data_IF_282895244806
#
_entry.id   IF_282895244806
#
_cell.length_a   1.000
_cell.length_b   1.000
_cell.length_c   1.000
_cell.angle_alpha   90.00
_cell.angle_beta   90.00
_cell.angle_gamma   90.00
#
_symmetry.space_group_name_H-M   'P 1'
#
loop_
_entity.id
_entity.type
_entity.pdbx_description
1 polymer ?
#
# COMPACT_ATOMS: atom_id res chain seq x y z
N UNK A 1 -0.99 33.68 -10.31
CA UNK A 1 -0.03 32.92 -11.29
C UNK A 1 0.70 32.04 -9.86
N UNK A 2 0.63 32.43 -8.52
CA UNK A 2 1.52 31.53 -7.10
C UNK A 2 -0.12 29.96 -7.57
N UNK A 3 -0.72 30.75 -7.27
CA UNK A 3 -1.65 29.28 -7.11
C UNK A 3 -1.88 28.41 -7.85
N UNK A 4 -1.50 28.69 -9.24
CA UNK A 4 -1.61 27.41 -10.75
C UNK A 4 -0.75 26.83 -10.68
N UNK A 5 1.12 27.81 -9.70
CA UNK A 5 2.63 26.82 -9.62
C UNK A 5 2.73 26.22 -8.69
N UNK A 6 1.40 26.41 -7.57
CA UNK A 6 1.02 25.50 -6.47
C UNK A 6 0.40 24.39 -6.62
N UNK A 7 -0.27 24.74 -7.09
CA UNK A 7 -1.37 23.48 -7.61
C UNK A 7 -0.51 22.48 -8.41
N UNK A 8 0.27 23.19 -9.88
CA UNK A 8 1.06 22.05 -10.41
C UNK A 8 2.24 21.19 -9.33
N UNK A 9 2.80 21.92 -8.55
CA UNK A 9 3.90 21.08 -7.85
C UNK A 9 3.31 20.21 -7.18
N UNK A 10 1.90 20.71 -6.24
CA UNK A 10 1.42 19.59 -5.70
C UNK A 10 0.96 18.45 -6.73
N UNK A 11 0.41 18.71 -7.20
CA UNK A 11 -0.40 17.52 -8.44
C UNK A 11 1.45 16.54 -9.04
N UNK A 12 2.17 17.08 -8.96
CA UNK A 12 3.25 16.00 -9.45
C UNK A 12 4.36 15.31 -7.81
N UNK A 13 3.94 16.46 -7.06
CA UNK A 13 4.45 15.52 -5.93
C UNK A 13 3.86 14.74 -5.88
N UNK A 14 2.70 14.45 -5.33
CA UNK A 14 1.17 13.67 -5.77
C UNK A 14 1.51 12.19 -6.63
N UNK A 15 1.67 12.86 -7.63
CA UNK A 15 1.97 11.52 -8.86
C UNK A 15 3.19 10.95 -8.36
N UNK A 16 4.39 11.66 -8.07
CA UNK A 16 5.65 10.75 -7.56
C UNK A 16 5.51 10.51 -6.82
N UNK A 17 4.68 10.30 -5.78
CA UNK A 17 4.85 9.50 -4.30
C UNK A 17 3.63 8.22 -4.78
N UNK A 18 2.88 8.31 -5.41
CA UNK A 18 2.03 7.56 -6.04
C UNK A 18 2.10 6.15 -6.80
N UNK A 19 3.19 6.41 -8.14
CA UNK A 19 4.35 5.95 -8.64
C UNK A 19 5.62 5.05 -7.53
N UNK A 20 6.18 5.86 -6.68
CA UNK A 20 6.82 5.26 -5.42
C UNK A 20 6.25 4.23 -5.10
N UNK A 21 5.03 4.39 -4.77
CA UNK A 21 4.04 3.84 -4.01
C UNK A 21 3.63 2.45 -4.87
N UNK A 22 3.21 2.49 -5.91
CA UNK A 22 2.80 1.58 -7.04
C UNK A 22 4.58 0.59 -6.75
N UNK A 23 5.34 1.18 -7.42
CA UNK A 23 6.94 0.41 -7.36
C UNK A 23 7.31 -0.33 -6.31
N UNK A 24 7.16 0.33 -5.00
CA UNK A 24 7.27 -0.33 -3.91
C UNK A 24 6.32 -1.82 -3.58
N UNK A 25 4.80 -1.85 -4.21
CA UNK A 25 4.10 -2.36 -3.38
C UNK A 25 4.15 -3.50 -4.53
N UNK A 26 4.56 -3.22 -5.88
CA UNK A 26 4.54 -4.44 -6.98
C UNK A 26 5.98 -5.35 -6.36
N UNK A 27 7.14 -4.46 -6.03
CA UNK A 27 8.26 -5.01 -5.60
C UNK A 27 8.35 -6.30 -4.71
N UNK A 28 7.60 -5.72 -3.83
CA UNK A 28 7.18 -6.26 -2.56
C UNK A 28 6.44 -7.69 -2.61
N UNK A 29 5.35 -7.66 -3.77
CA UNK A 29 4.46 -8.56 -3.73
C UNK A 29 5.23 -9.83 -4.91
N UNK A 30 5.93 -9.40 -5.99
CA UNK A 30 6.33 -9.78 -6.71
C UNK A 30 7.69 -10.73 -6.02
N UNK A 31 8.29 -10.14 -5.22
CA UNK A 31 8.65 -10.97 -4.26
C UNK A 31 8.36 -11.99 -3.15
N UNK A 32 7.14 -11.73 -2.99
CA UNK A 32 6.25 -12.71 -1.99
C UNK A 32 5.83 -13.75 -3.27
N UNK A 33 5.37 -13.31 -4.40
CA UNK A 33 5.05 -14.22 -5.51
C UNK A 33 6.23 -15.24 -5.95
N UNK A 34 6.99 -15.15 -6.28
CA UNK A 34 8.76 -15.58 -5.97
C UNK A 34 8.94 -16.75 -5.14
N UNK A 35 8.82 -16.13 -3.51
CA UNK A 35 9.02 -17.03 -2.51
C UNK A 35 7.93 -18.22 -2.55
N UNK A 36 6.66 -17.99 -2.99
CA UNK A 36 5.89 -19.38 -3.24
C UNK A 36 5.81 -19.88 -4.07
N UNK A 37 6.86 -20.23 -5.38
CA UNK A 37 7.01 -20.70 -6.41
C UNK A 37 6.65 -20.39 -7.91
N UNK A 38 5.68 -19.38 -7.90
CA UNK A 38 5.14 -18.80 -8.80
C UNK A 38 6.06 -18.34 -10.47
N UNK A 39 5.26 -18.93 -10.90
CA UNK A 39 6.05 -18.61 -12.82
C UNK A 39 6.00 -17.11 -12.81
N UNK A 40 7.03 -16.83 -13.68
CA UNK A 40 7.29 -15.58 -14.49
C UNK A 40 5.77 -14.51 -14.51
N UNK A 41 5.02 -15.32 -15.01
CA UNK A 41 3.19 -14.53 -15.45
C UNK A 41 2.75 -14.59 -14.00
N UNK A 42 2.56 -15.23 -13.10
CA UNK A 42 1.88 -15.11 -11.80
C UNK A 42 2.95 -14.12 -11.18
N UNK A 43 4.14 -13.95 -11.22
CA UNK A 43 5.35 -12.95 -10.60
C UNK A 43 4.52 -11.49 -10.97
N UNK A 44 4.19 -10.96 -12.41
CA UNK A 44 4.38 -10.32 -12.65
C UNK A 44 2.67 -10.13 -12.79
N UNK A 45 1.84 -10.62 -13.21
CA UNK A 45 0.49 -10.63 -13.49
C UNK A 45 0.36 -10.20 -11.44
N UNK A 46 0.61 -10.95 -10.04
CA UNK A 46 0.38 -10.61 -9.08
C UNK A 46 1.35 -8.80 -8.33
N UNK A 47 2.57 -8.70 -9.16
CA UNK A 47 3.15 -7.38 -8.53
C UNK A 47 2.18 -6.36 -9.71
N UNK A 48 1.96 -6.42 -10.88
CA UNK A 48 0.90 -5.44 -11.28
C UNK A 48 -0.36 -5.36 -10.48
N UNK A 49 -1.26 -5.96 -10.62
CA UNK A 49 -2.65 -5.84 -9.96
C UNK A 49 -2.42 -6.07 -8.44
N UNK A 50 -1.57 -5.90 -7.65
CA UNK A 50 -1.31 -5.40 -6.33
C UNK A 50 -0.63 -3.84 -6.12
N UNK A 51 0.11 -3.76 -6.96
CA UNK A 51 0.91 -2.41 -7.32
C UNK A 51 -0.27 -1.44 -7.81
N UNK A 52 -0.77 -1.49 -9.32
CA UNK A 52 -2.27 -0.89 -9.21
C UNK A 52 -3.41 -0.49 -8.89
N UNK A 53 -3.68 -1.86 -7.84
CA UNK A 53 -5.48 -2.07 -7.27
C UNK A 53 -5.79 -1.06 -6.46
N UNK A 54 -4.45 -0.64 -5.34
CA UNK A 54 -4.99 0.19 -4.23
C UNK A 54 -5.24 1.70 -4.77
N UNK A 55 -4.62 2.24 -6.19
CA UNK A 55 -5.05 3.40 -6.56
C UNK A 55 -6.13 3.24 -7.28
N UNK A 56 -6.29 2.20 -8.04
CA UNK A 56 -7.43 1.60 -8.69
C UNK A 56 -8.89 1.82 -8.11
N UNK A 57 -8.96 1.00 -6.76
CA UNK A 57 -9.89 1.35 -5.61
C UNK A 57 -10.45 2.40 -5.51
N UNK A 58 -9.23 3.12 -5.29
CA UNK A 58 -9.80 5.06 -4.79
C UNK A 58 -10.07 5.69 -5.81
N UNK A 59 -9.60 5.46 -7.12
CA UNK A 59 -9.94 6.36 -7.90
C UNK A 59 -11.77 5.77 -8.92
N UNK A 60 -11.43 4.47 -8.67
CA UNK A 60 -12.93 4.06 -8.62
C UNK A 60 -13.91 4.66 -8.10
N UNK A 61 -13.58 4.53 -6.59
CA UNK A 61 -14.42 5.62 -5.31
C UNK A 61 -14.53 6.87 -5.82
N UNK A 62 -13.40 7.43 -5.99
CA UNK A 62 -13.43 9.24 -6.41
C UNK A 62 -14.54 9.31 -7.51
N UNK A 63 -14.71 8.58 -8.35
CA UNK A 63 -15.84 8.82 -9.59
C UNK A 63 -15.32 9.72 -10.42
N UNK A 64 -13.86 10.34 -10.60
CA UNK A 64 -13.63 11.40 -11.18
C UNK A 64 -13.02 10.92 -12.36
N UNK A 65 -13.47 9.94 -13.22
CA UNK A 65 -12.90 9.50 -14.83
C UNK A 65 -12.47 8.08 -14.40
N UNK A 66 -11.86 7.43 -15.73
CA UNK A 66 -11.24 6.39 -15.59
C UNK A 66 -10.12 6.55 -14.40
N UNK A 67 -9.50 5.32 -13.61
CA UNK A 67 -8.33 5.37 -13.09
C UNK A 67 -7.15 6.03 -14.28
N UNK A 68 -6.16 6.48 -12.78
CA UNK A 68 -5.30 7.50 -13.26
C UNK A 68 -4.33 6.04 -13.82
N UNK A 69 -4.03 4.61 -13.21
CA UNK A 69 -3.51 3.74 -13.68
C UNK A 69 -3.63 3.48 -15.06
N UNK A 70 -4.72 3.67 -15.89
CA UNK A 70 -5.61 3.11 -17.34
C UNK A 70 -5.27 4.60 -18.20
N UNK A 71 -4.56 5.77 -17.58
CA UNK A 71 -4.25 7.26 -18.25
C UNK A 71 -3.35 7.46 -18.39
N UNK A 72 -2.44 7.37 -17.12
CA UNK A 72 -0.84 7.79 -17.70
C UNK A 72 -0.22 6.59 -17.80
N UNK A 73 0.44 6.78 -19.06
CA UNK A 73 1.35 5.82 -19.34
C UNK A 73 2.61 5.16 -18.51
N UNK A 74 2.66 6.27 -17.41
CA UNK A 74 4.25 6.13 -16.35
C UNK A 74 3.72 4.80 -15.31
N UNK A 75 2.53 4.38 -15.02
CA UNK A 75 1.83 3.58 -14.02
C UNK A 75 2.29 1.71 -14.32
N UNK A 76 1.28 1.36 -15.14
CA UNK A 76 1.89 0.27 -15.73
C UNK A 76 3.60 -0.14 -15.86
N UNK A 77 4.24 0.63 -17.22
CA UNK A 77 5.81 0.30 -16.74
C UNK A 77 6.06 0.03 -15.56
N UNK A 78 5.99 0.96 -14.52
CA UNK A 78 6.31 1.08 -13.18
C UNK A 78 6.12 -0.39 -12.66
N UNK A 79 4.93 -0.33 -12.41
CA UNK A 79 4.41 -1.69 -11.61
C UNK A 79 5.07 -2.80 -12.33
N UNK A 80 5.16 -3.26 -13.81
CA UNK A 80 6.03 -4.04 -14.24
C UNK A 80 7.88 -4.13 -14.41
N UNK A 81 8.41 -3.10 -13.82
CA UNK A 81 9.69 -3.22 -14.03
C UNK A 81 9.82 -3.43 -12.28
N UNK A 82 8.86 -2.74 -11.81
CA UNK A 82 9.45 -3.22 -10.28
C UNK A 82 9.07 -4.27 -10.07
N UNK A 83 8.18 -5.16 -10.22
CA UNK A 83 8.07 -6.46 -10.39
C UNK A 83 8.78 -7.50 -11.17
N UNK A 84 9.65 -6.95 -12.09
CA UNK A 84 10.53 -7.67 -13.13
C UNK A 84 11.86 -7.51 -12.06
N UNK A 85 11.86 -6.24 -12.04
CA UNK A 85 13.64 -6.38 -10.66
C UNK A 85 13.48 -7.08 -9.55
N UNK A 86 12.43 -6.70 -8.54
CA UNK A 86 12.32 -7.52 -7.69
C UNK A 86 12.15 -9.17 -7.91
N UNK A 87 11.50 -9.85 -9.09
CA UNK A 87 11.65 -11.10 -9.26
C UNK A 87 12.82 -11.73 -9.72
N UNK A 88 13.58 -11.07 -10.38
CA UNK A 88 15.38 -11.27 -11.00
C UNK A 88 15.60 -11.37 -9.71
N UNK A 89 15.37 -10.49 -8.76
CA UNK A 89 16.80 -10.45 -7.74
C UNK A 89 16.43 -11.97 -7.14
N UNK A 90 17.09 -12.52 -6.86
CA UNK A 90 18.00 -13.92 -5.84
C UNK A 90 17.44 -13.62 -4.48
N UNK A 91 16.21 -13.72 -3.65
CA UNK A 91 16.05 -13.65 -2.49
C UNK A 91 16.68 -15.48 -1.83
N UNK A 92 17.89 -14.85 -1.33
CA UNK A 92 18.67 -15.42 0.24
C UNK A 92 17.67 -15.04 1.51
N UNK A 93 18.09 -15.64 1.85
CA UNK A 93 17.12 -15.59 3.35
C UNK A 93 18.19 -14.24 3.97
N UNK A 94 18.98 -13.82 3.59
CA UNK A 94 19.75 -12.20 3.76
C UNK A 94 19.41 -11.67 4.59
N UNK A 95 19.58 -10.60 5.67
CA UNK A 95 19.07 -9.90 7.14
C UNK A 95 18.56 -9.17 5.81
N UNK A 96 19.89 -8.56 5.10
CA UNK A 96 19.26 -7.27 4.35
C UNK A 96 18.50 -7.52 3.59
N UNK A 97 17.86 -8.46 3.13
CA UNK A 97 17.10 -8.28 2.05
C UNK A 97 15.32 -7.97 2.81
N UNK A 98 15.30 -8.63 3.70
CA UNK A 98 13.91 -8.77 4.59
C UNK A 98 13.62 -6.97 5.25
N UNK A 99 15.05 -6.93 5.22
CA UNK A 99 14.84 -4.57 5.58
C UNK A 99 14.58 -4.28 4.77
N UNK A 100 15.04 -4.45 3.03
CA UNK A 100 14.81 -3.76 2.18
C UNK A 100 12.94 -3.91 1.80
N UNK A 101 12.90 -5.00 1.73
CA UNK A 101 11.21 -5.34 1.47
C UNK A 101 10.33 -4.36 2.77
N UNK A 102 10.86 -5.13 4.30
CA UNK A 102 10.38 -4.11 5.00
C UNK A 102 10.27 -2.18 4.55
N UNK A 103 11.23 -2.05 4.59
CA UNK A 103 11.37 -0.11 3.68
C UNK A 103 10.53 0.02 2.60
N UNK A 104 10.68 -0.56 1.76
CA UNK A 104 9.70 -0.66 0.54
C UNK A 104 8.41 -0.66 0.92
N UNK A 105 7.67 -1.76 2.03
CA UNK A 105 6.07 -1.51 2.01
C UNK A 105 6.07 -0.19 3.00
N UNK A 106 7.13 0.23 4.49
CA UNK A 106 6.92 1.00 4.98
C UNK A 106 6.87 2.55 3.92
N UNK A 107 7.60 2.75 2.61
CA UNK A 107 7.31 3.80 1.93
C UNK A 107 5.81 3.89 1.10
N UNK A 108 5.79 1.92 0.70
CA UNK A 108 4.13 2.44 -0.03
C UNK A 108 3.01 3.18 1.25
N UNK A 109 3.40 2.34 2.48
CA UNK A 109 1.89 3.38 3.26
C UNK A 109 2.59 4.40 3.36
N UNK A 110 3.50 5.49 3.37
CA UNK A 110 3.46 7.13 3.61
C UNK A 110 3.26 7.42 2.46
N UNK A 111 4.11 6.96 1.31
CA UNK A 111 3.29 7.54 -0.21
C UNK A 111 1.81 7.22 -0.69
N UNK A 112 1.23 6.29 -0.27
CA UNK A 112 -0.24 5.92 -0.26
C UNK A 112 -1.04 6.79 0.64
N UNK A 113 -1.13 6.26 1.34
CA UNK A 113 -2.02 7.24 2.47
C UNK A 113 -1.94 9.07 2.34
N UNK A 114 -0.62 9.29 1.99
CA UNK A 114 -0.71 10.74 1.52
C UNK A 114 -1.27 10.63 0.02
N UNK A 115 -0.91 10.41 -0.80
CA UNK A 115 -1.46 10.65 -1.82
C UNK A 115 -2.64 10.64 -2.31
N UNK A 116 -3.48 9.20 -1.54
CA UNK A 116 -5.06 9.11 -1.64
C UNK A 116 -5.83 9.96 -0.64
N UNK A 117 -5.02 10.39 0.49
CA UNK A 117 -5.93 11.67 1.10
C UNK A 117 -5.86 12.64 0.18
N UNK A 118 -4.56 13.33 -0.41
CA UNK A 118 -4.80 14.24 -0.78
C UNK A 118 -5.23 14.47 -2.50
N UNK A 119 -5.59 13.32 -3.43
CA UNK A 119 -6.87 13.15 -4.16
C UNK A 119 -7.79 13.58 -3.84
N UNK A 120 -8.53 12.84 -2.49
CA UNK A 120 -9.71 12.76 -2.08
C UNK A 120 -9.83 14.27 -1.57
N UNK A 121 -9.08 15.40 -1.08
CA UNK A 121 -9.21 16.52 -0.88
C UNK A 121 -9.29 17.68 -1.94
N UNK A 122 -8.61 17.24 -2.80
CA UNK A 122 -8.40 17.68 -4.26
C UNK A 122 -9.87 17.33 -4.63
N UNK A 123 -11.05 16.58 -4.80
CA UNK A 123 -12.11 15.64 -5.22
C UNK A 123 -12.77 16.72 -4.74
N UNK A 124 -12.68 17.64 -3.70
CA UNK A 124 -13.43 18.38 -2.79
C UNK A 124 -14.28 17.30 -1.94
N UNK A 125 -13.52 16.04 -1.27
CA UNK A 125 -14.17 14.71 -0.41
C UNK A 125 -13.94 15.93 0.93
N UNK A 126 -14.90 15.50 1.65
CA UNK A 126 -15.17 15.40 3.25
C UNK A 126 -13.39 14.77 3.96
N UNK A 127 -12.87 15.71 5.24
CA UNK A 127 -11.90 15.02 5.83
C UNK A 127 -11.82 13.64 6.44
N UNK A 128 -12.96 12.89 7.00
CA UNK A 128 -13.11 11.57 7.16
C UNK A 128 -13.06 10.77 5.49
N UNK A 129 -13.24 11.08 4.50
CA UNK A 129 -13.53 10.33 3.31
C UNK A 129 -12.27 10.80 2.38
N UNK A 130 -11.24 11.60 3.00
CA UNK A 130 -10.21 11.74 2.78
C UNK A 130 -9.34 10.56 3.42
N UNK A 131 -9.44 10.75 4.59
CA UNK A 131 -8.64 9.85 5.38
C UNK A 131 -9.12 8.19 5.34
N UNK A 132 -10.46 8.35 5.22
CA UNK A 132 -11.00 6.68 4.30
C UNK A 132 -10.05 6.44 3.09
N UNK A 133 -10.09 6.91 1.92
CA UNK A 133 -9.71 7.05 0.72
C UNK A 133 -8.15 6.89 0.98
N UNK A 134 -7.27 7.39 1.39
CA UNK A 134 -5.64 7.41 1.66
C UNK A 134 -5.48 6.02 2.54
N UNK A 135 -6.04 5.73 3.54
CA UNK A 135 -5.88 4.46 4.35
C UNK A 135 -6.64 3.34 3.19
N UNK A 136 -7.37 3.27 2.69
CA UNK A 136 -8.20 1.92 1.32
C UNK A 136 -7.14 2.15 0.25
N UNK A 137 -6.50 3.29 0.06
CA UNK A 137 -5.32 3.24 -0.99
C UNK A 137 -4.20 2.25 -0.86
N UNK A 138 -3.87 2.40 0.82
CA UNK A 138 -2.85 1.63 1.39
C UNK A 138 -2.96 0.05 1.21
N UNK A 139 -4.06 -0.08 1.83
CA UNK A 139 -4.51 -1.11 2.39
C UNK A 139 -4.68 -2.09 1.11
N UNK A 140 -5.69 -1.37 0.18
CA UNK A 140 -6.17 -2.16 -0.91
C UNK A 140 -5.28 -3.01 -1.83
N UNK A 141 -4.42 -2.49 -2.11
CA UNK A 141 -3.14 -3.41 -2.99
C UNK A 141 -2.56 -4.41 -2.41
N UNK A 142 -2.64 -4.71 -1.12
CA UNK A 142 -1.78 -5.58 -0.09
C UNK A 142 -3.29 -6.95 0.18
N UNK A 143 -4.43 -6.20 0.21
CA UNK A 143 -5.65 -7.03 0.81
C UNK A 143 -5.70 -7.93 -1.14
N UNK A 144 -5.87 -7.02 -2.08
CA UNK A 144 -6.32 -8.09 -3.40
C UNK A 144 -5.01 -9.08 -3.12
N UNK A 145 -3.42 -8.56 -3.16
CA UNK A 145 -2.18 -9.69 -3.27
C UNK A 145 -2.74 -10.88 -2.44
N UNK A 146 -2.62 -10.43 -1.15
CA UNK A 146 -3.41 -11.66 -0.20
C UNK A 146 -4.37 -12.83 -0.38
N UNK A 147 -5.84 -12.01 -0.80
CA UNK A 147 -6.84 -12.45 -1.08
C UNK A 147 -6.21 -13.59 -2.77
N UNK A 148 -5.43 -13.20 -3.40
CA UNK A 148 -5.16 -14.06 -4.74
C UNK A 148 -4.50 -14.90 -4.00
N UNK A 149 -3.46 -14.72 -3.59
CA UNK A 149 -2.46 -15.93 -2.78
C UNK A 149 -3.54 -16.63 -1.61
N UNK A 150 -4.80 -16.74 -1.96
CA UNK A 150 -5.39 -17.45 -0.70
C UNK A 150 -4.93 -17.15 0.88
N UNK A 151 -4.40 -16.12 0.72
CA UNK A 151 -3.68 -16.03 2.60
C UNK A 151 -5.10 -14.68 3.02
N UNK A 152 -4.98 -14.74 4.32
CA UNK A 152 -5.98 -13.61 5.32
C UNK A 152 -4.74 -12.40 5.34
N UNK A 153 -5.66 -11.45 4.58
CA UNK A 153 -5.01 -10.02 4.50
C UNK A 153 -4.24 -9.98 6.28
N UNK A 154 -2.60 -9.29 5.66
CA UNK A 154 -2.07 -8.89 6.98
C UNK A 154 -2.68 -7.70 8.05
N UNK A 155 -3.81 -7.10 7.17
CA UNK A 155 -4.59 -6.03 7.81
C UNK A 155 -5.37 -6.36 9.07
N UNK A 156 -5.69 -7.65 8.58
CA UNK A 156 -6.89 -8.25 9.79
C UNK A 156 -5.92 -9.31 10.43
N UNK A 157 -4.89 -9.76 10.17
CA UNK A 157 -4.36 -10.89 10.82
C UNK A 157 -3.37 -10.61 11.86
N UNK A 158 -3.74 -9.19 12.46
CA UNK A 158 -2.70 -8.69 13.81
C UNK A 158 -1.07 -8.14 13.42
N UNK A 159 -1.08 -8.36 12.75
CA UNK A 159 0.24 -7.67 11.72
C UNK A 159 0.53 -6.60 12.70
N UNK A 160 1.90 -6.01 12.21
CA UNK A 160 2.31 -4.44 12.67
C UNK A 160 1.27 -3.45 12.55
N UNK A 161 1.66 -2.70 13.08
CA UNK A 161 0.39 -1.26 13.12
C UNK A 161 0.45 -0.59 11.69
N UNK A 162 0.04 -1.24 10.42
CA UNK A 162 -0.03 -1.19 8.75
C UNK A 162 -1.38 -0.17 9.01
N UNK A 163 -2.16 -0.16 9.30
CA UNK A 163 -3.79 -0.18 8.53
C UNK A 163 -4.01 1.34 9.56
N UNK A 164 -3.23 1.48 10.78
CA UNK A 164 -3.46 2.58 11.85
C UNK A 164 -2.07 3.65 11.71
N UNK A 165 -1.38 2.91 10.84
CA UNK A 165 -0.20 4.02 10.18
C UNK A 165 -0.40 4.59 9.22
N UNK A 166 -1.46 3.89 8.36
CA UNK A 166 -2.02 4.44 7.18
C UNK A 166 -3.08 5.78 7.49
N UNK A 167 -4.15 5.43 8.30
CA UNK A 167 -4.95 6.57 9.02
C UNK A 167 -3.98 7.28 9.39
N UNK A 168 -3.21 7.28 10.30
CA UNK A 168 -3.01 8.49 10.79
C UNK A 168 -1.84 9.34 10.08
N UNK A 169 -1.23 8.95 8.64
CA UNK A 169 -0.61 9.49 7.97
C UNK A 169 -1.51 10.17 6.99
N UNK A 170 -2.73 9.25 6.72
CA UNK A 170 -3.68 10.20 5.76
C UNK A 170 -4.41 11.67 6.89
N UNK A 171 -4.58 11.49 7.69
CA UNK A 171 -5.09 12.38 9.08
C UNK A 171 -4.24 13.34 8.90
N UNK A 172 -2.44 13.22 9.20
CA UNK A 172 -2.23 14.13 8.84
C UNK A 172 -2.37 15.12 7.84
N UNK A 173 -2.39 14.39 6.78
CA UNK A 173 -3.06 15.09 5.28
C UNK A 173 -4.52 16.10 5.62
N UNK A 174 -5.15 15.61 6.01
CA UNK A 174 -6.34 16.50 6.16
C UNK A 174 -6.21 17.47 7.44
N UNK A 175 -5.52 17.22 8.28
CA UNK A 175 -5.06 18.37 9.40
C UNK A 175 -4.23 19.46 8.77
N UNK A 176 -3.07 19.48 8.13
CA UNK A 176 -2.59 19.94 7.59
C UNK A 176 -3.09 20.75 6.05
N UNK A 177 -3.99 20.28 5.70
CA UNK A 177 -4.36 20.96 4.64
C UNK A 177 -5.52 21.95 5.11
N UNK A 178 -6.18 21.75 6.30
CA UNK A 178 -7.28 22.51 6.53
C UNK A 178 -6.48 23.82 7.53
N UNK A 179 -5.20 23.74 7.65
CA UNK A 179 -4.22 24.34 8.32
C UNK A 179 -3.42 25.40 7.14
N UNK A 180 -4.26 25.39 5.90
CA UNK A 180 -3.63 26.16 4.38
C UNK A 180 -2.04 25.35 3.94
N UNK A 181 -1.83 24.17 4.59
CA UNK A 181 -0.16 23.74 4.51
C UNK A 181 -0.73 22.09 4.00
N UNK A 182 -1.02 22.39 2.84
CA UNK A 182 -0.85 20.82 1.91
C UNK A 182 0.03 20.05 1.66
N UNK A 183 0.90 20.86 0.61
CA UNK A 183 2.07 20.32 -0.13
C UNK A 183 3.10 19.64 1.33
N UNK A 184 3.14 20.80 2.02
CA UNK A 184 4.00 20.00 3.54
C UNK A 184 2.95 18.90 4.16
N UNK A 185 1.79 19.06 4.47
CA UNK A 185 1.13 17.86 5.06
C UNK A 185 1.54 16.79 4.30
N UNK A 186 1.39 16.40 3.02
CA UNK A 186 1.55 15.43 2.41
C UNK A 186 3.19 14.49 2.11
N UNK A 187 3.95 15.76 2.90
CA UNK A 187 5.48 15.07 2.64
C UNK A 187 5.45 14.42 4.15
N UNK A 188 5.22 15.28 4.93
CA UNK A 188 5.04 14.63 7.14
C UNK A 188 4.15 13.63 6.81
N UNK A 189 3.10 13.62 5.96
CA UNK A 189 2.25 12.19 6.32
C UNK A 189 3.06 10.88 5.90
N UNK A 190 4.05 11.13 4.48
CA UNK A 190 5.01 10.11 4.35
C UNK A 190 5.76 9.53 5.40
N UNK A 191 6.72 10.77 6.26
CA UNK A 191 7.53 10.25 7.32
C UNK A 191 6.59 9.46 8.31
N UNK A 192 5.22 10.13 8.76
CA UNK A 192 4.47 9.57 9.68
C UNK A 192 4.10 8.22 9.40
N UNK A 193 3.75 7.85 7.95
CA UNK A 193 3.64 6.81 7.74
C UNK A 193 4.38 5.45 7.47
N UNK A 194 5.22 5.90 7.12
CA UNK A 194 6.57 4.90 6.88
C UNK A 194 7.17 4.85 8.02
N UNK A 195 7.29 6.05 8.68
CA UNK A 195 8.15 5.74 9.97
C UNK A 195 7.41 5.13 11.16
N UNK A 196 6.16 5.50 10.93
CA UNK A 196 5.05 4.54 11.88
C UNK A 196 5.58 2.79 12.17
N UNK A 197 5.31 2.35 10.72
CA UNK A 197 5.88 1.09 10.02
C UNK A 197 6.52 0.59 10.43
N UNK A 198 7.93 1.48 10.23
CA UNK A 198 9.08 0.88 10.68
C UNK A 198 9.64 0.65 12.21
N UNK A 199 9.42 1.68 12.52
CA UNK A 199 9.30 1.90 14.36
C UNK A 199 8.65 0.32 14.66
N UNK A 200 7.37 0.47 14.44
CA UNK A 200 6.45 -0.23 14.92
C UNK A 200 6.96 -2.04 14.77
N UNK A 201 7.57 -2.17 13.36
CA UNK A 201 8.00 -3.09 12.85
C UNK A 201 9.25 -3.80 13.63
N UNK A 202 10.03 -2.85 13.99
CA UNK A 202 11.60 -2.49 14.83
C UNK A 202 11.15 -2.95 16.36
N UNK A 203 10.09 -2.53 16.78
CA UNK A 203 9.54 -2.41 18.41
C UNK A 203 9.02 -4.28 18.53
N UNK A 204 8.89 -4.19 17.20
CA UNK A 204 7.64 -5.51 17.76
C UNK A 204 6.13 -4.87 17.75
N UNK A 205 5.55 -4.14 17.84
CA UNK A 205 4.65 -3.59 17.72
C UNK A 205 3.23 -4.22 17.20
N UNK A 206 2.44 -4.98 17.55
CA UNK A 206 1.12 -5.49 17.04
C UNK A 206 -0.29 -5.18 17.55
N UNK A 207 -1.06 -5.04 16.84
CA UNK A 207 -2.45 -5.03 16.95
C UNK A 207 -3.02 -6.42 18.40
N UNK A 208 -3.22 -6.17 19.45
CA UNK A 208 -3.65 -7.18 20.18
C UNK A 208 -5.03 -8.00 19.51
N UNK A 209 -4.99 -9.18 19.01
CA UNK A 209 -6.58 -9.80 19.02
C UNK A 209 -7.09 -10.04 19.79
N UNK A 210 -8.27 -9.92 19.58
CA UNK A 210 -9.17 -10.06 21.25
C UNK A 210 -9.41 -11.30 21.24
N UNK A 211 -8.70 -11.75 22.08
CA UNK A 211 -8.48 -13.31 23.06
C UNK A 211 -9.79 -13.22 23.20
N UNK A 212 -10.66 -14.44 22.32
CA UNK A 212 -11.78 -15.06 22.76
C UNK A 212 -12.72 -15.03 21.36
N UNK A 213 -12.12 -13.95 20.48
CA UNK A 213 -12.99 -14.42 19.27
C UNK A 213 -12.89 -15.05 17.90
N UNK A 214 -12.27 -16.11 17.83
CA UNK A 214 -11.73 -17.14 16.97
C UNK A 214 -12.21 -18.07 17.15
N UNK A 215 -12.66 -18.45 15.46
CA UNK A 215 -13.55 -19.29 15.28
C UNK A 215 -13.04 -20.60 15.55
N UNK A 216 -13.43 -21.67 16.36
CA UNK A 216 -12.66 -22.58 16.27
C UNK A 216 -12.30 -23.20 15.17
N UNK A 217 -11.82 -23.58 14.21
CA UNK A 217 -11.69 -24.00 12.81
C UNK A 217 -12.07 -25.73 13.11
N UNK A 218 -12.68 -26.67 13.25
CA UNK A 218 -12.48 -28.12 13.08
C UNK A 218 -11.26 -28.49 12.59
N UNK A 219 -10.90 -29.23 13.61
CA UNK A 219 -9.08 -29.69 13.11
C UNK A 219 -9.46 -30.63 12.16
N UNK A 220 -8.95 -29.97 11.15
CA UNK A 220 -8.98 -30.84 9.81
C UNK A 220 -8.94 -32.21 9.73
N UNK A 221 -9.55 -33.20 9.74
CA UNK A 221 -9.41 -34.30 10.11
C UNK A 221 -8.05 -34.68 8.88
N UNK A 222 -6.93 -35.34 9.53
CA UNK A 222 -6.45 -36.08 8.39
C UNK A 222 -6.55 -37.42 8.05
N UNK A 223 -7.02 -37.63 6.64
CA UNK A 223 -7.62 -38.66 5.72
C UNK A 223 -6.08 -39.46 6.36
N UNK A 224 -6.26 -40.48 7.45
CA UNK A 224 -5.55 -41.81 6.82
C UNK A 224 -5.95 -42.34 5.63
N UNK A 225 -5.09 -42.66 4.56
CA UNK A 225 -4.83 -43.09 3.68
C UNK A 225 -4.96 -45.13 4.19
N UNK A 226 -6.08 -45.33 3.42
CA UNK A 226 -6.00 -47.07 3.86
C UNK A 226 -4.67 -47.68 3.27
N UNK A 227 -4.20 -48.41 4.07
CA UNK A 227 -3.06 -49.25 4.07
C UNK A 227 -2.62 -50.32 3.40
#
# INVERSE_FOLDING_TARGET
MDDLVTATALSEVTRVLDLAGVAANAATSAAMARALGNDLFGLLALGVVAGLGGGMLRDTLLQQGPPVALTDYAYLPTAILAALVAGLVRVDDRVWWTGTLACLDALAVGCWAAAGAERALSAGMSWPAAVMLGTLTVIGGGVIRDVLLQRTPQVFAGGPLYATSAVLAAGTVAVMARLGHTTTGTLVALLVGGGLVLIARWRGWTIPVLAGWSPRMPARRQRRGPG
#
